data_IF_036159796024
#
_entry.id   IF_036159796024
#
_cell.length_a   1.000
_cell.length_b   1.000
_cell.length_c   1.000
_cell.angle_alpha   90.00
_cell.angle_beta   90.00
_cell.angle_gamma   90.00
#
_symmetry.space_group_name_H-M   'P 1'
#
loop_
_entity.id
_entity.type
_entity.pdbx_description
1 polymer ?
#
# COMPACT_ATOMS: atom_id res chain seq x y z
N UNK A 1 8.61 30.22 -14.53
CA UNK A 1 7.57 30.08 -15.61
C UNK A 1 6.32 29.27 -14.40
N UNK A 2 5.23 29.51 -14.14
CA UNK A 2 4.38 29.09 -12.69
C UNK A 2 3.92 28.46 -13.87
N UNK A 3 3.82 26.99 -13.26
CA UNK A 3 3.25 25.55 -14.21
C UNK A 3 1.95 26.17 -13.44
N UNK A 4 0.93 25.83 -14.42
CA UNK A 4 -0.50 26.00 -13.86
C UNK A 4 -1.22 25.10 -13.11
N UNK A 5 -1.66 25.46 -11.94
CA UNK A 5 -2.45 24.06 -11.21
C UNK A 5 -3.10 23.17 -12.06
N UNK A 6 -3.85 23.64 -13.23
CA UNK A 6 -5.00 23.26 -14.07
C UNK A 6 -3.67 21.49 -14.73
N UNK A 7 -2.45 22.19 -15.06
CA UNK A 7 -1.22 21.72 -15.87
C UNK A 7 -1.02 20.22 -15.31
N UNK A 8 -0.54 20.63 -13.66
CA UNK A 8 -0.02 19.67 -12.52
C UNK A 8 -1.54 18.73 -12.37
N UNK A 9 -2.22 19.41 -11.95
CA UNK A 9 -3.50 18.70 -11.93
C UNK A 9 -3.88 17.36 -12.79
N UNK A 10 -3.66 17.81 -14.21
CA UNK A 10 -4.37 16.70 -15.48
C UNK A 10 -2.88 15.78 -15.35
N UNK A 11 -1.81 15.78 -15.10
CA UNK A 11 -0.94 15.37 -15.09
C UNK A 11 -0.96 14.25 -13.94
N UNK A 12 -1.30 14.36 -12.50
CA UNK A 12 -1.84 13.80 -11.48
C UNK A 12 -2.53 12.90 -11.92
N UNK A 13 -3.56 13.36 -12.62
CA UNK A 13 -4.40 12.13 -12.85
C UNK A 13 -4.56 11.26 -13.92
N UNK A 14 -3.76 11.09 -14.81
CA UNK A 14 -2.81 10.86 -16.09
C UNK A 14 -2.13 9.74 -15.30
N UNK A 15 -1.84 9.92 -13.86
CA UNK A 15 -0.24 8.70 -13.45
C UNK A 15 -1.43 8.32 -12.83
N UNK A 16 -2.45 8.20 -12.01
CA UNK A 16 -3.67 7.62 -11.34
C UNK A 16 -4.73 6.91 -12.03
N UNK A 17 -4.40 6.37 -13.40
CA UNK A 17 -5.14 5.13 -13.90
C UNK A 17 -4.97 3.98 -12.95
N UNK A 18 -5.79 3.90 -11.78
CA UNK A 18 -6.14 2.84 -11.12
C UNK A 18 -6.76 1.60 -11.81
N UNK A 19 -5.77 1.26 -12.73
CA UNK A 19 -6.31 0.19 -13.57
C UNK A 19 -6.39 -1.27 -12.45
N UNK A 20 -7.96 -1.58 -12.84
CA UNK A 20 -8.80 -2.75 -12.30
C UNK A 20 -7.19 -3.80 -12.07
N UNK A 21 -7.18 -4.15 -10.85
CA UNK A 21 -6.11 -5.49 -11.01
C UNK A 21 -4.76 -5.03 -10.65
N UNK A 22 -3.92 -3.41 -10.50
CA UNK A 22 -3.26 -3.07 -10.44
C UNK A 22 -2.56 -3.29 -8.69
N UNK A 23 -1.66 -3.54 -8.57
CA UNK A 23 -0.50 -3.81 -7.15
C UNK A 23 -0.62 -2.76 -6.68
N UNK A 24 -1.40 -2.57 -5.61
CA UNK A 24 -0.70 -0.91 -4.77
C UNK A 24 0.30 -0.75 -3.86
N UNK A 25 0.75 -0.34 -3.33
CA UNK A 25 1.61 -0.35 -2.03
C UNK A 25 1.02 0.32 -1.18
N UNK A 26 0.87 -0.38 0.10
CA UNK A 26 0.38 -0.27 1.15
C UNK A 26 1.69 0.19 1.98
N UNK A 27 1.50 1.13 3.24
CA UNK A 27 1.97 0.72 4.00
C UNK A 27 1.94 0.25 5.23
N UNK A 28 2.56 -0.72 6.19
CA UNK A 28 2.09 -0.96 7.58
C UNK A 28 2.34 -0.39 8.55
N UNK A 29 0.64 -0.33 8.94
CA UNK A 29 -0.10 1.03 10.09
C UNK A 29 0.27 -0.05 11.20
N UNK A 30 0.08 -1.39 11.38
CA UNK A 30 -0.05 -1.80 12.51
C UNK A 30 -0.08 -3.15 12.51
N UNK A 31 1.03 -3.99 13.60
CA UNK A 31 0.86 -5.18 13.11
C UNK A 31 0.40 -5.80 14.40
N UNK A 32 -0.28 -6.69 14.93
CA UNK A 32 -0.75 -7.71 15.51
C UNK A 32 -0.69 -9.62 15.52
N UNK A 33 -0.94 -10.04 16.68
CA UNK A 33 -0.26 -10.66 16.75
C UNK A 33 -0.25 -11.93 15.42
N UNK A 34 -1.90 -12.10 14.75
CA UNK A 34 -2.48 -12.51 14.19
C UNK A 34 -2.57 -12.20 12.88
N UNK A 35 -2.56 -10.44 12.62
CA UNK A 35 -3.08 -9.75 11.53
C UNK A 35 -1.88 -8.48 11.70
N UNK A 36 -1.87 -8.23 10.12
CA UNK A 36 -1.28 -7.16 9.82
C UNK A 36 -2.62 -5.85 8.92
N UNK A 37 -2.33 -4.63 9.56
CA UNK A 37 -2.97 -4.05 9.26
C UNK A 37 -1.96 -2.85 8.00
N UNK A 38 -2.84 -3.12 7.14
CA UNK A 38 -2.03 -2.01 5.87
C UNK A 38 -3.16 -0.51 5.26
N UNK A 39 -2.38 0.24 5.15
CA UNK A 39 -3.21 1.48 4.28
C UNK A 39 -2.40 1.57 2.87
N UNK A 40 -3.24 1.33 2.11
CA UNK A 40 -2.70 1.11 0.50
C UNK A 40 -3.30 2.51 0.15
N UNK A 41 -3.67 3.73 1.11
CA UNK A 41 -4.10 5.11 0.50
C UNK A 41 -5.74 5.24 -0.03
N UNK A 42 -6.23 3.95 0.18
CA UNK A 42 -7.54 3.86 -0.23
C UNK A 42 -8.57 4.09 1.26
N UNK A 43 -9.89 4.01 0.95
CA UNK A 43 -11.11 4.13 1.74
C UNK A 43 -11.43 3.54 2.95
N UNK A 44 -10.31 2.44 2.74
CA UNK A 44 -10.14 0.93 3.39
C UNK A 44 -8.89 0.56 3.54
N UNK A 45 -8.43 0.15 4.66
CA UNK A 45 -7.40 -0.82 5.39
C UNK A 45 -7.69 -2.11 4.57
N UNK A 46 -6.59 -2.75 4.46
CA UNK A 46 -6.31 -3.93 4.13
C UNK A 46 -5.82 -4.71 5.71
N UNK A 47 -6.64 -5.62 6.04
CA UNK A 47 -6.30 -6.84 7.05
C UNK A 47 -5.59 -7.91 6.56
N UNK A 48 -4.72 -8.29 6.60
CA UNK A 48 -3.91 -9.43 6.48
C UNK A 48 -3.65 -10.17 7.43
N UNK A 49 -3.66 -12.25 7.51
CA UNK A 49 -3.20 -12.83 8.36
C UNK A 49 -1.64 -12.35 8.30
N UNK A 50 -0.75 -12.58 9.31
CA UNK A 50 0.82 -12.36 9.45
C UNK A 50 1.02 -13.97 9.18
N UNK A 51 0.53 -14.86 8.92
CA UNK A 51 1.33 -15.88 8.32
C UNK A 51 1.44 -15.69 6.35
N UNK A 52 0.64 -14.30 6.11
CA UNK A 52 1.21 -14.07 4.73
C UNK A 52 2.30 -13.89 4.63
N UNK A 53 3.03 -12.81 6.11
CA UNK A 53 4.28 -12.29 5.93
C UNK A 53 5.90 -12.84 6.41
N UNK A 54 5.48 -14.32 6.70
CA UNK A 54 6.25 -15.73 6.93
C UNK A 54 6.77 -15.86 5.77
N UNK A 55 8.35 -15.81 6.08
CA UNK A 55 8.89 -16.31 5.50
C UNK A 55 9.19 -17.76 5.20
N UNK A 56 10.30 -18.70 4.71
CA UNK A 56 10.04 -20.22 4.63
C UNK A 56 10.90 -20.53 5.55
N UNK A 57 11.11 -19.93 6.52
CA UNK A 57 12.05 -20.49 7.74
C UNK A 57 10.90 -19.83 9.09
N UNK A 58 9.26 -19.04 8.61
CA UNK A 58 8.75 -19.15 9.73
C UNK A 58 8.86 -17.63 10.49
N UNK A 59 9.89 -16.85 10.07
CA UNK A 59 10.48 -15.31 10.39
C UNK A 59 9.96 -14.53 10.27
N UNK A 60 9.29 -13.66 10.64
CA UNK A 60 8.41 -12.14 10.20
C UNK A 60 9.36 -11.36 9.62
N UNK A 61 8.61 -10.96 8.22
CA UNK A 61 9.67 -9.99 7.18
C UNK A 61 8.87 -8.99 7.09
N UNK A 62 7.99 -8.43 8.16
CA UNK A 62 7.09 -7.43 8.45
C UNK A 62 6.95 -6.63 9.21
N UNK A 63 7.33 -5.37 9.63
CA UNK A 63 7.52 -3.98 10.48
C UNK A 63 6.19 -3.28 10.31
N UNK A 64 5.98 -2.32 11.47
CA UNK A 64 5.45 -1.25 10.99
C UNK A 64 6.07 -0.08 10.73
N UNK A 65 5.51 0.54 9.42
CA UNK A 65 6.14 1.51 8.75
C UNK A 65 6.47 1.26 7.47
N UNK A 66 6.74 -0.17 7.14
CA UNK A 66 6.53 -1.00 6.11
C UNK A 66 6.19 -0.99 5.16
N UNK A 67 6.64 -1.19 3.80
CA UNK A 67 5.98 -0.73 2.46
C UNK A 67 5.54 -2.05 1.65
N UNK A 68 4.54 -2.49 1.46
CA UNK A 68 3.89 -3.87 1.24
C UNK A 68 3.12 -3.96 -0.28
N UNK A 69 3.43 -4.90 -0.82
CA UNK A 69 2.39 -4.88 -2.46
C UNK A 69 1.25 -5.57 -1.51
N UNK A 70 -0.01 -4.97 -2.07
CA UNK A 70 -1.36 -5.43 -1.74
C UNK A 70 -1.98 -5.47 -3.44
N UNK A 71 -2.37 -6.67 -3.73
CA UNK A 71 -3.28 -7.20 -5.09
C UNK A 71 -4.79 -7.49 -4.72
#
# INVERSE_FOLDING_TARGET
>A
MSESFAELLEESFSDRQIKPGAILMGKVIGVNSDVVIVHAGLKSEAVIPIVQFRNEKGELEVEVGDDVEVA
#
